data_IF_836202814467
#
_entry.id   IF_836202814467
#
_cell.length_a   1.000
_cell.length_b   1.000
_cell.length_c   1.000
_cell.angle_alpha   90.00
_cell.angle_beta   90.00
_cell.angle_gamma   90.00
#
_symmetry.space_group_name_H-M   'P 1'
#
loop_
_entity.id
_entity.type
_entity.pdbx_description
1 polymer ?
#
# COMPACT_ATOMS: atom_id res chain seq x y z
N UNK A 1 9.29 -4.02 18.12
CA UNK A 1 10.01 -2.83 17.65
C UNK A 1 8.75 -2.18 16.75
N UNK A 2 8.67 -0.48 17.30
CA UNK A 2 7.39 0.32 16.52
C UNK A 2 8.04 0.77 15.28
N UNK A 3 9.06 0.36 14.30
CA UNK A 3 9.22 0.37 13.00
C UNK A 3 9.65 -0.27 12.13
N UNK A 4 8.88 -0.17 10.88
CA UNK A 4 9.53 -1.28 9.99
C UNK A 4 8.63 -1.25 8.74
N UNK A 5 8.31 -2.42 7.71
CA UNK A 5 7.35 -2.60 7.08
C UNK A 5 6.05 -2.43 6.57
N UNK A 6 5.07 -2.07 6.18
CA UNK A 6 3.59 -2.82 6.32
C UNK A 6 2.88 -2.61 5.09
N UNK A 7 2.23 -3.53 4.74
CA UNK A 7 1.57 -3.43 3.53
C UNK A 7 -0.02 -3.43 3.80
N UNK A 8 -0.71 -2.64 3.04
CA UNK A 8 -2.71 -2.47 3.33
C UNK A 8 -2.87 -3.13 2.26
N UNK A 9 -3.86 -4.21 2.02
CA UNK A 9 -4.11 -4.89 1.46
C UNK A 9 -6.35 -4.21 1.25
N UNK A 10 -6.69 -3.41 0.31
CA UNK A 10 -7.78 -2.55 -0.03
C UNK A 10 -8.71 -3.25 -1.10
N UNK A 11 -10.21 -3.30 -1.17
CA UNK A 11 -11.00 -3.26 -1.73
C UNK A 11 -11.43 -2.00 -2.69
N UNK A 12 -11.44 -1.59 -3.55
CA UNK A 12 -12.43 -0.85 -4.37
C UNK A 12 -13.83 -1.35 -5.14
N UNK A 13 -15.10 -0.89 -4.70
CA UNK A 13 -15.71 -1.69 -5.18
C UNK A 13 -16.50 -0.50 -6.63
N UNK A 14 -15.72 0.49 -6.37
CA UNK A 14 -16.26 1.50 -7.91
C UNK A 14 -15.22 1.94 -8.44
N UNK A 15 -14.88 2.58 -9.60
CA UNK A 15 -14.27 3.20 -10.64
C UNK A 15 -13.60 4.38 -9.48
N UNK A 16 -12.56 4.47 -9.27
CA UNK A 16 -11.75 5.97 -8.49
C UNK A 16 -10.97 6.83 -9.49
N UNK A 17 -11.14 7.91 -9.51
CA UNK A 17 -10.53 8.89 -10.04
C UNK A 17 -10.20 9.98 -8.99
N UNK A 18 -8.52 10.09 -8.99
CA UNK A 18 -7.97 11.02 -8.30
C UNK A 18 -6.86 11.93 -9.17
N UNK A 19 -6.38 13.00 -8.61
CA UNK A 19 -5.08 13.65 -9.00
C UNK A 19 -4.09 13.72 -7.94
N UNK A 20 -2.95 13.69 -7.98
CA UNK A 20 -1.68 13.92 -7.25
C UNK A 20 -0.77 14.69 -8.34
N UNK A 21 -0.40 15.81 -7.58
CA UNK A 21 0.47 16.81 -8.48
C UNK A 21 0.46 16.84 -10.14
N UNK A 22 -0.77 16.82 -10.52
CA UNK A 22 -1.46 17.32 -11.87
C UNK A 22 -1.18 15.60 -12.33
N UNK A 23 -0.66 14.74 -12.01
CA UNK A 23 -1.06 13.66 -12.51
C UNK A 23 -2.18 12.74 -12.24
N UNK A 24 -3.14 12.30 -13.28
CA UNK A 24 -4.75 12.14 -13.01
C UNK A 24 -4.48 10.32 -12.90
N UNK A 25 -4.87 9.91 -12.11
CA UNK A 25 -5.11 8.20 -11.55
C UNK A 25 -6.64 7.90 -12.02
N UNK A 26 -6.71 6.58 -12.51
CA UNK A 26 -8.49 6.57 -12.81
C UNK A 26 -8.14 4.61 -12.72
N UNK A 27 -8.40 4.01 -11.16
CA UNK A 27 -8.13 2.89 -10.73
C UNK A 27 -9.56 2.09 -10.60
N UNK A 28 -9.77 1.23 -11.77
CA UNK A 28 -10.72 0.23 -11.67
C UNK A 28 -10.87 -0.16 -10.50
N UNK A 29 -12.71 -0.46 -10.49
CA UNK A 29 -12.85 -1.84 -9.05
C UNK A 29 -12.02 -2.97 -9.07
N UNK A 30 -11.74 -3.24 -7.58
CA UNK A 30 -10.61 -4.65 -7.63
C UNK A 30 -10.02 -3.93 -6.57
N UNK A 31 -9.03 -5.29 -6.03
CA UNK A 31 -7.85 -5.61 -4.96
C UNK A 31 -6.22 -4.57 -5.50
N UNK A 32 -6.35 -4.05 -4.61
CA UNK A 32 -4.87 -3.36 -4.46
C UNK A 32 -4.16 -3.59 -3.40
N UNK A 33 -2.81 -3.83 -3.13
CA UNK A 33 -1.64 -3.84 -2.04
C UNK A 33 -0.52 -2.31 -1.85
N UNK A 34 -0.96 -1.83 -0.82
CA UNK A 34 -0.30 -0.86 -0.84
C UNK A 34 1.27 -0.88 0.09
N UNK A 35 2.46 -0.99 -0.24
CA UNK A 35 3.73 -1.10 0.20
C UNK A 35 4.06 0.34 1.52
N UNK A 36 4.06 0.11 2.27
CA UNK A 36 4.58 1.62 3.13
C UNK A 36 5.74 1.45 3.87
N UNK A 37 6.29 1.88 4.62
CA UNK A 37 7.17 1.71 5.83
C UNK A 37 7.47 3.03 6.85
N UNK A 38 7.42 2.84 8.42
CA UNK A 38 7.71 3.85 8.97
C UNK A 38 9.01 3.63 9.73
N UNK A 39 9.64 4.78 9.88
CA UNK A 39 10.57 4.03 11.07
C UNK A 39 10.67 4.69 12.08
N UNK A 40 9.15 5.13 12.63
CA UNK A 40 8.62 5.86 13.63
C UNK A 40 6.93 5.71 13.86
N UNK A 41 6.68 5.33 14.81
CA UNK A 41 5.25 5.18 14.98
C UNK A 41 4.42 4.18 14.12
N UNK A 42 5.37 3.02 13.33
CA UNK A 42 4.88 2.06 12.62
C UNK A 42 3.18 1.57 13.12
N UNK A 43 2.87 1.15 14.46
CA UNK A 43 1.93 0.68 14.23
C UNK A 43 0.52 1.37 14.29
N UNK A 44 0.66 2.98 15.07
CA UNK A 44 -0.20 4.30 14.71
C UNK A 44 -0.43 4.81 13.13
N UNK A 45 0.91 4.45 12.65
CA UNK A 45 0.35 4.89 11.00
C UNK A 45 -0.53 4.02 10.29
N UNK A 46 -0.44 2.61 10.86
CA UNK A 46 -1.00 1.55 10.08
C UNK A 46 -2.24 1.66 10.86
N UNK A 47 -2.62 1.93 11.83
CA UNK A 47 -3.42 2.24 12.65
C UNK A 47 -4.60 3.25 12.05
N UNK A 48 -4.07 4.16 11.86
CA UNK A 48 -4.62 5.40 11.46
C UNK A 48 -5.14 5.42 9.61
N UNK A 49 -4.17 4.32 9.11
CA UNK A 49 -5.05 3.43 7.73
C UNK A 49 -6.26 3.34 7.77
N UNK A 50 -5.71 2.24 8.50
CA UNK A 50 -7.58 1.23 8.78
C UNK A 50 -8.52 2.35 9.42
N UNK A 51 -8.32 3.03 10.34
CA UNK A 51 -9.32 4.19 10.57
C UNK A 51 -9.45 5.40 9.86
N UNK A 52 -8.50 5.54 9.08
CA UNK A 52 -9.25 6.57 8.40
C UNK A 52 -10.69 7.21 7.49
N UNK A 53 -11.56 6.48 7.28
CA UNK A 53 -12.83 6.94 7.17
C UNK A 53 -13.90 7.47 8.29
N UNK A 54 -12.77 7.09 9.80
CA UNK A 54 -13.71 7.77 10.61
C UNK A 54 -13.99 9.41 11.07
N UNK A 55 -13.25 9.87 9.59
CA UNK A 55 -13.12 11.39 9.68
C UNK A 55 -12.32 12.11 10.58
N UNK A 56 -11.34 11.53 11.11
CA UNK A 56 -10.57 12.30 12.21
C UNK A 56 -9.32 12.86 10.95
N UNK A 57 -9.09 12.38 10.65
CA UNK A 57 -7.84 12.55 9.68
C UNK A 57 -7.54 13.20 8.28
N UNK A 58 -6.80 14.55 8.18
CA UNK A 58 -6.71 15.09 6.83
C UNK A 58 -5.54 14.40 5.89
N UNK A 59 -6.39 14.66 4.80
CA UNK A 59 -5.58 13.36 3.28
C UNK A 59 -3.58 13.99 3.56
N UNK A 60 -3.50 13.45 3.74
CA UNK A 60 -2.12 13.67 3.77
C UNK A 60 -1.05 12.35 2.95
N UNK A 61 -1.30 11.54 3.03
CA UNK A 61 -0.41 10.28 2.25
C UNK A 61 -1.55 10.04 0.82
N UNK A 62 -0.38 9.83 -0.21
CA UNK A 62 -1.20 9.13 -1.69
C UNK A 62 -2.33 8.35 -1.05
N UNK A 63 -1.63 7.73 -0.35
CA UNK A 63 -2.93 6.31 -0.26
C UNK A 63 -3.97 6.54 0.39
N UNK A 64 -4.51 8.13 0.77
CA UNK A 64 -5.43 8.50 2.10
C UNK A 64 -6.61 8.71 0.38
N UNK A 65 -6.19 8.76 -0.63
CA UNK A 65 -7.05 8.84 -1.91
C UNK A 65 -7.78 7.94 -1.90
N UNK A 66 -7.59 6.14 -1.81
CA UNK A 66 -7.87 5.01 -1.41
C UNK A 66 -8.29 5.07 -0.24
N UNK A 67 -7.93 5.34 0.53
CA UNK A 67 -8.78 4.93 1.86
C UNK A 67 -10.14 5.74 2.14
N UNK A 68 -10.19 6.72 1.68
CA UNK A 68 -11.24 7.67 1.08
C UNK A 68 -12.71 6.68 0.95
N UNK A 69 -11.97 5.75 -0.02
CA UNK A 69 -13.42 5.26 -0.65
C UNK A 69 -13.31 3.77 -0.55
N UNK A 70 -12.28 3.44 -0.45
CA UNK A 70 -12.00 1.82 -0.45
C UNK A 70 -12.25 1.33 0.94
N UNK A 71 -12.20 -0.65 0.70
CA UNK A 71 -12.31 -1.01 2.40
C UNK A 71 -11.26 -1.45 2.70
N UNK A 72 -10.40 -1.44 3.65
CA UNK A 72 -9.55 -2.20 4.07
C UNK A 72 -9.92 -3.45 4.30
N UNK A 73 -9.16 -4.49 3.84
CA UNK A 73 -9.67 -5.81 4.36
C UNK A 73 -8.24 -6.38 5.32
N UNK A 74 -7.37 -6.29 5.10
CA UNK A 74 -6.22 -6.50 6.25
C UNK A 74 -5.40 -5.40 6.16
N UNK A 75 -4.29 -5.63 6.56
CA UNK A 75 -2.57 -5.21 6.93
C UNK A 75 -1.69 -6.44 7.76
N UNK A 76 -0.43 -6.05 7.11
CA UNK A 76 0.49 -6.92 7.29
C UNK A 76 1.15 -6.12 8.10
N UNK A 77 2.23 -5.99 9.38
CA UNK A 77 3.09 -5.09 9.76
C UNK A 77 4.43 -6.05 9.92
N UNK A 78 5.77 -5.68 9.58
CA UNK A 78 6.77 -6.18 9.54
C UNK A 78 7.31 -5.36 10.42
N UNK A 79 7.90 -5.53 11.92
CA UNK A 79 8.30 -4.54 13.05
C UNK A 79 9.90 -4.47 13.40
N UNK A 80 10.45 -5.25 12.08
CA UNK A 80 11.79 -5.82 12.36
C UNK A 80 12.87 -4.32 12.58
N UNK A 81 12.34 -3.03 12.51
CA UNK A 81 13.19 -2.10 12.53
C UNK A 81 13.81 -2.13 11.14
N UNK A 82 13.64 -2.26 9.85
CA UNK A 82 14.20 -2.80 9.04
C UNK A 82 13.13 -1.69 7.88
N UNK A 83 13.83 -1.61 7.13
CA UNK A 83 13.52 -0.27 5.70
C UNK A 83 13.54 -1.64 4.40
N UNK A 84 12.35 -2.13 4.53
CA UNK A 84 12.13 -2.87 3.27
C UNK A 84 11.27 -2.75 2.21
N UNK A 85 10.78 -1.35 2.80
CA UNK A 85 9.92 -0.88 1.34
C UNK A 85 10.09 -0.99 -0.18
N UNK A 86 11.00 -1.00 -0.75
CA UNK A 86 11.66 -0.82 -1.89
C UNK A 86 11.91 -2.22 -2.30
N UNK A 87 12.85 -3.09 -1.28
CA UNK A 87 12.63 -4.41 -1.75
C UNK A 87 11.25 -4.94 -2.04
N UNK A 88 10.41 -4.92 -1.26
CA UNK A 88 9.30 -5.64 -1.15
C UNK A 88 8.61 -5.14 -2.13
N UNK A 89 8.33 -4.00 -2.50
CA UNK A 89 7.75 -2.98 -3.83
C UNK A 89 8.63 -3.75 -5.34
N UNK A 90 9.67 -3.62 -4.95
CA UNK A 90 10.41 -4.41 -6.21
C UNK A 90 9.97 -5.93 -6.54
N UNK A 91 10.04 -6.63 -5.87
CA UNK A 91 9.49 -8.19 -5.95
C UNK A 91 8.09 -8.45 -6.37
N UNK A 92 7.38 -7.42 -5.39
CA UNK A 92 5.75 -7.71 -5.89
C UNK A 92 5.63 -6.77 -7.35
N UNK A 93 6.34 -6.21 -7.84
CA UNK A 93 6.62 -5.87 -9.51
C UNK A 93 6.62 -6.44 -10.36
N UNK A 94 7.76 -7.28 -10.01
CA UNK A 94 7.71 -8.56 -11.16
C UNK A 94 6.73 -9.42 -10.96
N UNK A 95 5.77 -9.62 -10.00
CA UNK A 95 4.54 -10.30 -10.27
C UNK A 95 3.09 -10.24 -10.84
N UNK A 96 2.71 -8.68 -10.30
CA UNK A 96 1.65 -8.13 -10.17
C UNK A 96 1.74 -6.65 -11.09
N UNK A 97 0.62 -6.53 -11.85
CA UNK A 97 0.82 -5.00 -12.04
C UNK A 97 0.68 -4.25 -11.26
N UNK A 98 1.26 -3.11 -11.57
CA UNK A 98 1.63 -1.70 -10.73
C UNK A 98 0.74 -0.49 -11.15
N UNK A 99 0.56 0.39 -10.33
CA UNK A 99 0.27 1.80 -10.89
C UNK A 99 1.48 2.91 -10.61
N UNK A 100 1.50 3.22 -12.12
CA UNK A 100 3.11 4.05 -11.99
C UNK A 100 2.77 4.91 -11.51
N UNK A 101 3.93 5.23 -10.93
CA UNK A 101 4.44 6.59 -9.86
C UNK A 101 3.76 6.78 -8.80
N UNK A 102 3.30 6.11 -8.44
CA UNK A 102 2.25 5.73 -7.27
C UNK A 102 3.19 5.65 -6.20
N UNK A 103 3.26 6.89 -4.91
CA UNK A 103 3.74 7.03 -3.72
C UNK A 103 5.16 6.78 -3.96
N UNK A 104 5.89 6.72 -5.25
CA UNK A 104 7.05 6.15 -5.51
C UNK A 104 8.21 7.54 -5.79
N UNK A 105 7.85 8.65 -4.99
CA UNK A 105 8.71 10.12 -5.74
C UNK A 105 9.92 10.06 -5.14
N UNK A 106 10.21 8.98 -4.21
CA UNK A 106 11.41 8.73 -3.20
C UNK A 106 12.19 7.75 -3.39
N UNK A 107 11.97 6.53 -4.39
CA UNK A 107 12.38 5.42 -4.09
C UNK A 107 12.77 5.01 -5.60
N UNK A 108 13.60 4.14 -5.28
CA UNK A 108 14.11 3.53 -6.94
C UNK A 108 13.33 2.70 -7.36
N UNK A 109 11.90 2.49 -7.18
CA UNK A 109 11.02 1.53 -7.73
C UNK A 109 9.73 2.67 -8.50
N UNK A 110 9.39 1.56 -8.77
CA UNK A 110 8.07 2.43 -10.13
C UNK A 110 6.61 2.70 -9.09
N UNK A 111 6.55 1.85 -8.20
CA UNK A 111 5.09 2.49 -7.75
C UNK A 111 5.74 1.40 -6.45
N UNK A 112 4.61 1.96 -5.69
CA UNK A 112 4.23 1.08 -3.78
C UNK A 112 3.08 0.39 -4.13
N UNK A 113 2.24 0.61 -5.01
CA UNK A 113 0.32 -0.04 -5.61
C UNK A 113 0.42 -0.49 -6.49
N UNK A 114 -0.39 -1.88 -6.13
CA UNK A 114 -0.27 -3.11 -7.19
C UNK A 114 -2.05 -3.98 -7.12
N UNK A 115 -1.99 -3.97 -8.15
CA UNK A 115 -3.02 -4.60 -8.36
C UNK A 115 -2.89 -5.96 -8.11
N UNK A 116 -3.98 -6.89 -7.11
CA UNK A 116 -3.94 -7.59 -6.91
C UNK A 116 -5.36 -8.63 -7.51
N UNK A 117 -4.78 -9.53 -8.71
CA UNK A 117 -5.71 -10.32 -9.51
C UNK A 117 -5.81 -11.40 -9.05
N UNK A 118 -4.83 -12.37 -8.60
CA UNK A 118 -4.61 -13.45 -7.43
C UNK A 118 -4.35 -13.70 -6.25
N UNK A 119 -5.43 -13.24 -5.14
CA UNK A 119 -5.22 -13.31 -3.95
C UNK A 119 -4.21 -14.32 -3.04
N UNK A 120 -4.21 -15.60 -3.72
CA UNK A 120 -3.62 -17.00 -3.36
C UNK A 120 -1.88 -16.59 -3.46
N UNK A 121 -1.75 -16.07 -4.56
CA UNK A 121 -0.17 -15.71 -5.63
C UNK A 121 0.46 -14.69 -4.68
N UNK A 122 -1.01 -13.41 -4.01
CA UNK A 122 -0.17 -12.50 -3.29
C UNK A 122 0.09 -12.76 -1.95
N UNK A 123 -0.84 -13.82 -1.45
CA UNK A 123 -0.12 -14.99 -0.21
C UNK A 123 0.91 -15.11 -0.15
N UNK A 124 1.09 -16.15 -0.71
CA UNK A 124 2.72 -16.71 -1.64
C UNK A 124 3.59 -16.19 -1.66
N UNK A 125 3.24 -14.65 -2.42
CA UNK A 125 4.48 -14.00 -2.73
C UNK A 125 5.25 -13.28 -1.21
N UNK A 126 4.07 -12.78 -0.66
CA UNK A 126 4.13 -12.10 0.78
C UNK A 126 4.87 -13.52 1.90
N UNK A 127 4.59 -14.51 2.40
CA UNK A 127 4.80 -15.54 2.83
C UNK A 127 6.35 -15.75 2.18
N UNK A 128 6.81 -15.63 0.67
CA UNK A 128 8.37 -15.76 0.41
C UNK A 128 8.95 -14.67 0.98
N UNK A 129 8.58 -13.32 0.92
CA UNK A 129 9.37 -12.13 1.15
C UNK A 129 9.86 -12.11 3.21
N UNK A 130 8.34 -12.44 3.75
CA UNK A 130 8.59 -12.48 5.01
C UNK A 130 9.63 -13.67 5.74
N UNK A 131 9.45 -14.75 5.48
CA UNK A 131 10.20 -16.14 5.85
C UNK A 131 11.40 -15.99 5.07
N UNK A 132 11.70 -15.61 4.16
CA UNK A 132 12.97 -15.51 3.33
C UNK A 132 14.06 -14.20 3.72
#
# INVERSE_FOLDING_TARGET
MNKGTYIILLKLKNELSFEIRKKKYILNPGIYAYVGSAMKNLHQRVGRHIDYKSGKYKKHWHIDNLLDKGDVLFSFIIPDGVYREEEISKKLSEKFQYIDGFGASDLKVKSNLFVIDDNEKFFLEIKKIIID
#
